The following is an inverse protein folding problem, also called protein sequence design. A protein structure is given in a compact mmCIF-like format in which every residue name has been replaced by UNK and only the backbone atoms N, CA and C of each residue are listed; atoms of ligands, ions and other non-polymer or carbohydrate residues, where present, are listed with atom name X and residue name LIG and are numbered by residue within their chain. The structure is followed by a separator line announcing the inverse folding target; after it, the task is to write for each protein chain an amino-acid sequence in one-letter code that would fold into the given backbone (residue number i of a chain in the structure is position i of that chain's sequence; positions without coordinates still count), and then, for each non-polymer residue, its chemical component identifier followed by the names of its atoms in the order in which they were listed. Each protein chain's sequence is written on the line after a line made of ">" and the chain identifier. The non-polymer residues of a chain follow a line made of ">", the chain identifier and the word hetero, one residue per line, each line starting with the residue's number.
data_IF_930667137553
#
_entry.id   IF_930667137553
#
_cell.length_a   1.000
_cell.length_b   1.000
_cell.length_c   1.000
_cell.angle_alpha   90.00
_cell.angle_beta   90.00
_cell.angle_gamma   90.00
#
_symmetry.space_group_name_H-M   'P 1'
#
loop_
_entity.id
_entity.type
_entity.pdbx_description
1 polymer ?
#
# COMPACT_ATOMS: atom_id res chain seq x y z
N UNK A 1 12.07 -18.40 5.25
CA UNK A 1 12.89 -17.50 6.00
C UNK A 1 12.62 -16.67 7.53
N UNK A 2 13.75 -16.61 8.22
CA UNK A 2 13.11 -16.25 9.90
C UNK A 2 12.88 -14.63 9.60
N UNK A 3 12.45 -14.65 10.97
CA UNK A 3 11.69 -12.79 11.35
C UNK A 3 13.14 -12.58 11.75
N UNK A 4 13.11 -11.06 11.16
CA UNK A 4 14.04 -10.57 12.44
C UNK A 4 15.42 -10.10 11.63
N UNK A 5 15.41 -10.85 9.88
CA UNK A 5 16.87 -10.46 9.30
C UNK A 5 16.96 -9.73 8.43
N UNK A 6 17.22 -8.30 8.75
CA UNK A 6 17.41 -6.96 8.08
C UNK A 6 17.08 -7.27 6.65
N UNK A 7 17.34 -8.53 5.69
CA UNK A 7 17.34 -8.61 4.49
C UNK A 7 15.62 -9.01 4.26
N UNK A 8 15.13 -9.79 4.88
CA UNK A 8 14.15 -10.09 4.76
C UNK A 8 13.25 -9.78 3.79
N UNK A 9 12.85 -8.11 3.81
CA UNK A 9 11.64 -8.00 3.66
C UNK A 9 12.27 -7.46 1.66
N UNK A 10 13.15 -6.96 1.35
CA UNK A 10 13.84 -7.15 0.04
C UNK A 10 14.10 -8.18 -1.00
N UNK A 11 14.64 -9.17 -0.22
CA UNK A 11 14.38 -10.74 -0.61
C UNK A 11 13.39 -11.20 -1.07
N UNK A 12 12.49 -11.17 -0.26
CA UNK A 12 10.90 -11.27 -0.64
C UNK A 12 10.15 -10.82 -1.39
N UNK A 13 10.16 -9.34 -1.30
CA UNK A 13 9.73 -8.60 -2.22
C UNK A 13 10.51 -9.20 -3.73
N UNK A 14 11.91 -9.15 -4.20
CA UNK A 14 12.18 -9.50 -5.19
C UNK A 14 11.74 -11.25 -5.73
N UNK A 15 11.13 -12.11 -4.62
CA UNK A 15 11.02 -13.35 -5.12
C UNK A 15 8.92 -13.14 -5.99
N UNK A 16 8.45 -12.26 -5.34
CA UNK A 16 7.23 -11.95 -5.48
C UNK A 16 7.13 -10.66 -6.80
N UNK A 17 8.24 -9.97 -6.79
CA UNK A 17 7.96 -9.58 -8.00
C UNK A 17 8.70 -10.51 -9.46
N UNK A 18 9.10 -11.18 -9.01
CA UNK A 18 9.64 -12.13 -10.43
C UNK A 18 8.63 -12.83 -10.68
N UNK A 19 8.10 -13.28 -9.38
CA UNK A 19 6.27 -14.62 -9.33
C UNK A 19 5.37 -13.90 -9.97
N UNK A 20 4.91 -13.14 -9.69
CA UNK A 20 4.22 -11.79 -10.26
C UNK A 20 4.47 -11.08 -11.73
N UNK A 21 5.54 -11.52 -11.76
CA UNK A 21 5.86 -10.22 -12.82
C UNK A 21 4.60 -10.20 -14.25
N UNK A 22 4.15 -11.72 -14.88
CA UNK A 22 3.19 -11.72 -15.80
C UNK A 22 1.98 -10.21 -15.73
N UNK A 23 2.20 -10.28 -14.41
CA UNK A 23 0.57 -9.82 -14.17
C UNK A 23 0.91 -7.92 -13.60
N UNK A 24 1.59 -8.29 -12.75
CA UNK A 24 2.36 -7.07 -11.97
C UNK A 24 2.00 -5.80 -13.48
N UNK A 25 1.75 -4.50 -12.58
CA UNK A 25 0.97 -3.01 -13.29
C UNK A 25 -0.09 -3.62 -14.00
N UNK A 26 -0.57 -4.35 -14.74
CA UNK A 26 -1.90 -5.09 -15.85
C UNK A 26 -3.00 -5.42 -14.49
N UNK A 27 -3.04 -6.11 -13.37
CA UNK A 27 -4.43 -6.07 -12.46
C UNK A 27 -3.67 -6.21 -11.14
N UNK A 28 -2.40 -6.50 -11.02
CA UNK A 28 -1.69 -6.88 -9.87
C UNK A 28 -0.63 -5.77 -9.33
N UNK A 29 -0.96 -5.14 -8.11
CA UNK A 29 0.13 -4.62 -7.20
C UNK A 29 0.96 -5.11 -6.13
N UNK A 30 1.93 -5.15 -5.77
CA UNK A 30 2.70 -6.42 -4.63
C UNK A 30 3.23 -5.36 -3.84
N UNK A 31 3.63 -5.30 -2.96
CA UNK A 31 4.36 -5.19 -1.70
C UNK A 31 4.60 -5.83 -0.62
N UNK A 32 6.18 -6.17 -0.69
CA UNK A 32 6.25 -7.48 0.41
C UNK A 32 5.71 -8.66 0.73
N UNK A 33 4.74 -8.43 1.44
CA UNK A 33 3.80 -9.99 1.37
C UNK A 33 2.49 -9.30 0.88
N UNK A 34 2.14 -7.99 0.71
CA UNK A 34 0.74 -7.77 0.01
C UNK A 34 0.55 -7.82 -0.82
N UNK A 35 -0.43 -8.51 -1.48
CA UNK A 35 -0.73 -8.50 -2.70
C UNK A 35 -2.01 -7.55 -3.25
N UNK A 36 -2.25 -6.89 -3.88
CA UNK A 36 -3.82 -6.06 -4.27
C UNK A 36 -3.95 -6.44 -5.57
N UNK A 37 -5.30 -6.95 -5.81
CA UNK A 37 -5.35 -7.70 -7.31
C UNK A 37 -6.74 -6.62 -7.78
N UNK A 38 -6.41 -5.65 -8.68
CA UNK A 38 -7.55 -4.79 -9.23
C UNK A 38 -8.36 -4.95 -10.31
N UNK A 39 -9.83 -5.06 -10.76
CA UNK A 39 -9.77 -5.57 -12.06
C UNK A 39 -11.57 -4.34 -12.49
N UNK A 40 -11.62 -4.28 -13.69
CA UNK A 40 -13.01 -3.16 -14.15
C UNK A 40 -13.97 -3.72 -13.37
N UNK A 41 -14.43 -5.12 -13.84
CA UNK A 41 -15.98 -5.82 -13.20
C UNK A 41 -15.60 -7.24 -12.60
N UNK A 42 -16.61 -7.41 -12.00
CA UNK A 42 -16.70 -8.80 -10.95
C UNK A 42 -16.07 -10.02 -11.67
N UNK A 43 -16.56 -10.42 -13.11
CA UNK A 43 -15.97 -11.38 -14.25
C UNK A 43 -14.95 -11.52 -14.71
N UNK A 44 -14.13 -9.89 -14.73
CA UNK A 44 -12.09 -9.82 -15.00
C UNK A 44 -11.81 -10.32 -13.36
N UNK A 45 -12.16 -9.66 -12.57
CA UNK A 45 -11.89 -10.06 -11.17
C UNK A 45 -12.18 -11.17 -10.59
N UNK A 46 -12.69 -12.26 -11.46
CA UNK A 46 -12.90 -13.89 -10.70
C UNK A 46 -11.73 -14.82 -11.54
N UNK A 47 -11.82 -14.07 -12.48
CA UNK A 47 -10.42 -14.61 -13.34
C UNK A 47 -8.96 -14.01 -12.91
N UNK A 48 -8.92 -13.01 -12.36
CA UNK A 48 -7.81 -12.27 -11.83
C UNK A 48 -7.67 -13.14 -10.45
N UNK A 49 -8.66 -13.23 -9.90
CA UNK A 49 -8.33 -13.68 -8.87
C UNK A 49 -7.79 -15.35 -8.94
N UNK A 50 -8.79 -15.96 -9.85
CA UNK A 50 -8.20 -17.45 -9.77
C UNK A 50 -6.68 -17.69 -10.86
N UNK A 51 -6.19 -16.30 -11.39
CA UNK A 51 -5.21 -16.77 -12.33
C UNK A 51 -3.93 -16.32 -11.17
N UNK A 52 -4.39 -15.84 -9.83
CA UNK A 52 -3.01 -15.42 -8.82
C UNK A 52 -3.32 -16.42 -7.96
N UNK A 53 -4.27 -16.91 -7.47
CA UNK A 53 -4.29 -18.36 -6.57
C UNK A 53 -3.73 -19.44 -7.19
N UNK A 54 -3.84 -19.64 -8.46
CA UNK A 54 -3.08 -20.72 -8.81
C UNK A 54 -1.51 -20.50 -9.21
N UNK A 55 -0.82 -19.02 -9.39
CA UNK A 55 0.51 -19.01 -9.51
C UNK A 55 0.77 -19.06 -8.47
N UNK A 56 0.38 -18.69 -7.29
CA UNK A 56 0.90 -18.94 -5.98
C UNK A 56 1.01 -20.48 -5.28
N UNK A 57 0.00 -21.05 -5.45
CA UNK A 57 -0.01 -22.54 -5.48
C UNK A 57 0.99 -23.09 -6.33
N UNK A 58 1.34 -22.87 -7.90
CA UNK A 58 2.73 -23.32 -8.39
C UNK A 58 3.92 -23.17 -7.92
N UNK A 59 3.76 -22.02 -7.26
CA UNK A 59 5.16 -21.63 -6.24
C UNK A 59 5.44 -22.10 -5.15
N UNK A 60 4.18 -22.57 -4.71
CA UNK A 60 4.16 -22.95 -3.04
C UNK A 60 3.87 -22.07 -2.10
N UNK A 61 3.34 -20.47 -2.93
CA UNK A 61 3.61 -19.38 -1.56
C UNK A 61 1.62 -20.15 -1.10
N UNK A 62 1.52 -19.35 0.23
CA UNK A 62 0.66 -19.13 0.65
C UNK A 62 0.01 -17.44 2.06
N UNK A 63 -1.11 -17.77 1.53
CA UNK A 63 -2.26 -16.64 1.93
C UNK A 63 -2.52 -17.07 2.83
N UNK A 64 -2.32 -16.11 4.17
CA UNK A 64 -3.10 -16.61 5.26
C UNK A 64 -4.49 -15.65 4.93
N UNK A 65 -5.34 -16.60 4.81
CA UNK A 65 -7.20 -16.64 4.87
C UNK A 65 -7.62 -15.56 5.51
N UNK A 66 -7.17 -15.57 6.40
CA UNK A 66 -8.21 -14.88 8.00
C UNK A 66 -7.55 -13.33 7.68
N UNK A 67 -6.71 -13.10 7.10
CA UNK A 67 -5.64 -11.80 6.47
C UNK A 67 -6.53 -11.61 5.33
N UNK A 68 -6.66 -12.08 4.44
CA UNK A 68 -7.38 -11.73 3.23
C UNK A 68 -9.00 -11.01 2.82
N UNK A 69 -8.71 -9.92 2.02
CA UNK A 69 -10.27 -9.46 1.53
C UNK A 69 -10.41 -9.53 0.17
N UNK A 70 -11.69 -10.41 -0.18
CA UNK A 70 -12.51 -10.72 -1.38
C UNK A 70 -13.25 -9.36 -1.63
N UNK A 71 -13.56 -9.17 -2.51
CA UNK A 71 -15.10 -8.85 -3.38
C UNK A 71 -14.71 -7.30 -2.66
N UNK A 72 -14.40 -6.47 -2.36
CA UNK A 72 -14.62 -5.08 -1.50
C UNK A 72 -14.69 -4.10 -2.31
N UNK A 73 -15.30 -2.87 -2.11
CA UNK A 73 -15.46 -2.06 -3.47
C UNK A 73 -14.33 -0.83 -3.17
N UNK A 74 -13.82 -0.93 -1.89
CA UNK A 74 -13.08 0.04 -1.06
C UNK A 74 -12.27 -0.75 -0.42
N UNK A 75 -10.77 -0.41 -0.94
CA UNK A 75 -9.69 -1.58 0.21
C UNK A 75 -8.32 -0.41 0.84
N UNK A 76 -8.35 -0.71 1.81
CA UNK A 76 -6.90 -0.38 2.47
C UNK A 76 -5.60 -1.22 1.92
N UNK A 77 -4.73 -0.01 1.34
CA UNK A 77 -3.52 -0.94 0.55
C UNK A 77 -2.31 0.23 1.13
N UNK A 78 -1.19 0.09 1.86
CA UNK A 78 -0.45 1.25 1.56
C UNK A 78 -0.85 2.16 2.77
N UNK A 79 -1.47 2.15 3.54
CA UNK A 79 -1.75 3.19 3.91
C UNK A 79 -2.67 4.44 3.24
N UNK A 80 -3.09 4.23 1.95
CA UNK A 80 -4.36 4.51 1.20
C UNK A 80 -5.55 4.05 1.30
N UNK A 81 -6.70 4.35 1.16
CA UNK A 81 -7.80 3.69 0.58
C UNK A 81 -8.06 3.87 -0.58
N UNK A 82 -8.43 2.72 -1.43
CA UNK A 82 -8.02 2.50 -3.10
C UNK A 82 -9.57 2.61 -3.31
N UNK A 83 -10.41 2.98 -4.40
CA UNK A 83 -11.67 2.89 -4.71
C UNK A 83 -11.70 3.04 -6.42
N UNK A 84 -12.86 2.86 -6.60
CA UNK A 84 -13.40 2.72 -8.02
C UNK A 84 -12.86 4.29 -8.65
N UNK A 85 -12.93 5.39 -7.94
CA UNK A 85 -12.75 6.42 -8.12
C UNK A 85 -11.15 6.83 -7.95
N UNK A 86 -10.56 6.24 -7.43
CA UNK A 86 -8.69 6.42 -7.48
C UNK A 86 -8.13 5.99 -6.43
N UNK A 87 -7.03 6.79 -5.73
CA UNK A 87 -6.42 6.17 -4.59
C UNK A 87 -6.37 7.28 -3.85
N UNK A 88 -6.83 7.10 -2.34
CA UNK A 88 -7.26 8.47 -1.57
C UNK A 88 -6.91 7.98 -0.47
N UNK A 89 -6.50 9.79 0.60
CA UNK A 89 -5.63 9.36 2.08
C UNK A 89 -6.56 8.71 2.93
N UNK A 90 -5.85 7.75 3.52
CA UNK A 90 -7.11 7.15 4.84
C UNK A 90 -7.63 8.79 5.89
N UNK A 91 -8.96 8.42 5.77
CA UNK A 91 -9.50 9.81 6.73
C UNK A 91 -8.82 9.05 8.28
N UNK A 92 -8.16 8.00 8.67
CA UNK A 92 -7.86 7.70 9.90
C UNK A 92 -6.40 8.64 10.05
N UNK A 93 -5.83 8.84 9.28
CA UNK A 93 -4.66 9.76 8.61
C UNK A 93 -5.10 10.99 8.77
N UNK A 94 -6.08 11.50 8.05
CA UNK A 94 -6.39 12.88 8.10
C UNK A 94 -6.83 13.26 9.31
N UNK A 95 -7.87 12.39 10.41
CA UNK A 95 -7.99 13.14 11.54
C UNK A 95 -6.83 12.83 12.66
N UNK A 96 -5.53 12.09 12.15
CA UNK A 96 -4.62 12.12 12.78
C UNK A 96 -3.93 13.41 12.99
N UNK A 97 -4.03 13.55 11.69
CA UNK A 97 -3.02 15.27 11.42
C UNK A 97 -4.38 16.34 11.94
N UNK A 98 -5.15 16.34 12.09
CA UNK A 98 -5.85 17.28 12.84
C UNK A 98 -6.21 17.31 13.87
N UNK A 99 -5.92 16.61 14.31
CA UNK A 99 -5.91 16.34 16.28
C UNK A 99 -4.42 16.63 16.57
N UNK A 100 -3.60 16.85 15.98
CA UNK A 100 -1.69 16.60 15.86
C UNK A 100 -1.54 17.99 16.54
N UNK A 101 -0.74 17.94 18.07
CA UNK A 101 -0.93 19.46 18.55
C UNK A 101 1.12 20.00 17.56
N UNK A 102 0.82 21.10 18.08
CA UNK A 102 1.81 21.88 17.45
C UNK A 102 2.89 21.48 17.63
N UNK A 103 3.74 21.47 16.68
CA UNK A 103 5.03 20.61 17.09
C UNK A 103 5.99 21.92 18.22
N UNK A 104 6.66 21.44 19.16
CA UNK A 104 7.55 22.04 20.25
C UNK A 104 9.09 22.10 19.33
N UNK A 105 9.19 20.76 19.14
CA UNK A 105 10.44 20.77 19.16
C UNK A 105 11.07 20.17 17.34
N UNK A 106 12.51 20.54 17.01
CA UNK A 106 12.69 19.96 15.73
C UNK A 106 12.39 18.64 15.15
N UNK A 107 12.54 17.79 16.37
CA UNK A 107 12.41 16.32 16.23
C UNK A 107 10.81 15.98 15.70
N UNK A 108 9.93 17.04 16.46
CA UNK A 108 8.43 16.91 16.65
C UNK A 108 8.35 17.21 14.90
N UNK A 109 8.86 18.39 14.21
CA UNK A 109 8.66 19.04 12.88
C UNK A 109 9.00 18.14 11.97
N UNK A 110 10.01 17.11 12.07
CA UNK A 110 10.21 16.60 11.39
C UNK A 110 9.72 15.10 10.91
N UNK A 111 8.98 14.80 12.48
CA UNK A 111 7.92 13.40 12.27
C UNK A 111 6.83 14.26 11.50
N UNK A 112 6.20 15.20 11.39
CA UNK A 112 4.88 15.81 11.13
C UNK A 112 5.06 16.05 9.52
N UNK A 113 6.22 16.53 9.13
CA UNK A 113 7.01 16.58 7.89
C UNK A 113 7.19 15.34 7.50
N UNK A 114 7.50 14.35 7.65
CA UNK A 114 7.84 13.07 7.66
C UNK A 114 6.16 12.23 6.96
N UNK A 115 4.97 12.46 7.83
CA UNK A 115 4.03 12.41 7.88
C UNK A 115 2.89 12.91 6.40
N UNK A 116 3.12 14.27 6.63
CA UNK A 116 2.57 15.09 5.70
C UNK A 116 3.67 14.83 4.23
N UNK A 117 4.42 14.73 4.34
CA UNK A 117 5.76 14.18 2.84
C UNK A 117 5.06 13.17 2.19
N UNK A 118 4.72 12.16 2.95
CA UNK A 118 3.91 10.93 2.46
C UNK A 118 2.93 11.41 1.28
N UNK A 119 1.90 11.95 1.97
CA UNK A 119 0.75 12.57 1.27
C UNK A 119 0.70 13.98 0.31
N UNK A 120 2.06 14.28 0.00
CA UNK A 120 2.41 15.35 -0.76
C UNK A 120 1.75 15.49 -2.13
N UNK A 121 1.58 14.31 -2.70
CA UNK A 121 0.61 14.37 -3.75
C UNK A 121 -0.80 14.90 -3.31
N UNK A 122 -1.24 14.83 -2.57
CA UNK A 122 -2.66 15.36 -2.23
C UNK A 122 -2.98 16.50 -1.82
N UNK A 123 -1.43 17.28 -1.77
CA UNK A 123 -1.63 18.27 -1.20
C UNK A 123 -1.10 19.51 -2.13
N UNK A 124 -2.01 20.49 -2.45
CA UNK A 124 -1.21 21.24 -3.70
C UNK A 124 -0.49 22.62 -2.90
N UNK A 125 0.47 22.57 -3.95
CA UNK A 125 1.76 23.33 -3.58
C UNK A 125 2.29 23.34 -2.05
N UNK A 126 2.51 21.89 -1.89
CA UNK A 126 2.86 20.84 -0.31
C UNK A 126 4.72 21.39 -0.52
N UNK A 127 5.52 21.89 -1.36
CA UNK A 127 6.64 22.27 -1.04
C UNK A 127 6.57 23.99 -0.88
N UNK A 128 5.47 24.99 -1.08
CA UNK A 128 5.41 26.27 -0.37
C UNK A 128 5.04 26.56 0.86
N UNK A 129 4.03 25.58 1.24
CA UNK A 129 3.52 25.20 2.31
C UNK A 129 4.61 24.96 3.71
N UNK A 130 5.10 23.87 2.90
CA UNK A 130 6.07 23.22 4.12
C UNK A 130 7.29 24.27 4.03
N UNK A 131 7.50 25.12 3.26
CA UNK A 131 9.21 25.87 3.12
C UNK A 131 9.61 26.33 4.85
N UNK A 132 8.84 27.12 5.56
CA UNK A 132 8.89 27.81 6.41
C UNK A 132 8.87 26.76 7.51
N UNK A 133 8.92 25.62 7.63
CA UNK A 133 9.12 24.16 8.75
C UNK A 133 10.25 23.65 8.27
N UNK A 134 10.87 23.72 6.74
CA UNK A 134 12.14 22.92 6.29
C UNK A 134 13.20 23.88 6.76
#
# INVERSE_FOLDING_TARGET
>A
MPFGLTNAPSVFMGLMNRVCKPYLDKFVIVFIDDILIYSKDKKEHKEHLKAILELLKKEELYAKFSKCEFWIPKVHFLGHMIDSQGIHVDPAKIESVKDWTSPKSPTEIRQFLGLAGYYRRFIEGFSKIAKPMT
#
